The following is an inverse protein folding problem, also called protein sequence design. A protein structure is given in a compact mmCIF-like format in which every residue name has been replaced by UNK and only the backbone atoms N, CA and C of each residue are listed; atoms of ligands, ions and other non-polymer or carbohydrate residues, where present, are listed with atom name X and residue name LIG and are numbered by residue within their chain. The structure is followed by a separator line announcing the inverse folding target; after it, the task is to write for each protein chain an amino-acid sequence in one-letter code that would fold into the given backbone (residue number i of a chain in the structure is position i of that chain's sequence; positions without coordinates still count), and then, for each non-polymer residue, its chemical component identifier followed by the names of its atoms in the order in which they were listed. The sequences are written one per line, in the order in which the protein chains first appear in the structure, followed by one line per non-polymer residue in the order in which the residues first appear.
data_IF_860810444528
#
_entry.id   IF_860810444528
#
_cell.length_a   1.000
_cell.length_b   1.000
_cell.length_c   1.000
_cell.angle_alpha   90.00
_cell.angle_beta   90.00
_cell.angle_gamma   90.00
#
_symmetry.space_group_name_H-M   'P 1'
#
loop_
_entity.id
_entity.type
_entity.pdbx_description
1 polymer ?
#
# COMPACT_ATOMS: atom_id res chain seq x y z
N UNK A 1 -9.72 54.41 -31.34
CA UNK A 1 -10.23 53.65 -31.68
C UNK A 1 -9.42 52.08 -31.64
N UNK A 2 -8.16 51.81 -32.31
CA UNK A 2 -7.49 50.74 -32.48
C UNK A 2 -6.55 50.54 -31.61
N UNK A 3 -6.49 51.15 -29.97
CA UNK A 3 -5.11 50.82 -29.38
C UNK A 3 -5.60 50.29 -28.16
N UNK A 4 -6.86 50.81 -27.88
CA UNK A 4 -7.79 49.95 -26.64
C UNK A 4 -8.63 48.78 -27.41
N UNK A 5 -8.88 48.44 -27.94
CA UNK A 5 -9.20 47.28 -29.04
C UNK A 5 -8.42 46.19 -28.72
N UNK A 6 -7.24 46.76 -29.32
CA UNK A 6 -5.92 45.65 -29.76
C UNK A 6 -5.36 45.28 -27.66
N UNK A 7 -5.33 46.55 -26.92
CA UNK A 7 -4.98 46.24 -25.80
C UNK A 7 -6.00 45.01 -24.71
N UNK A 8 -7.29 45.34 -25.27
CA UNK A 8 -8.24 44.19 -24.91
C UNK A 8 -8.71 42.76 -25.54
N UNK A 9 -7.75 42.74 -26.60
CA UNK A 9 -7.84 41.45 -27.30
C UNK A 9 -6.57 40.83 -26.79
N UNK A 10 -5.26 41.62 -26.49
CA UNK A 10 -4.12 40.50 -25.65
C UNK A 10 -4.77 40.40 -24.89
N UNK A 11 -5.65 41.39 -24.08
CA UNK A 11 -5.72 40.97 -22.44
C UNK A 11 -6.74 39.51 -22.06
N UNK A 12 -7.35 39.57 -23.31
CA UNK A 12 -8.63 38.57 -23.44
C UNK A 12 -7.77 37.12 -23.67
N UNK A 13 -6.89 37.65 -24.85
CA UNK A 13 -5.57 36.21 -25.02
C UNK A 13 -5.24 35.30 -24.12
N UNK A 14 -4.11 36.32 -22.86
CA UNK A 14 -3.94 36.06 -21.82
C UNK A 14 -4.52 35.10 -21.03
N UNK A 15 -5.65 35.60 -20.55
CA UNK A 15 -6.57 35.38 -19.87
C UNK A 15 -7.02 33.67 -20.58
N UNK A 16 -7.26 33.47 -21.69
CA UNK A 16 -7.34 32.65 -22.22
C UNK A 16 -6.07 31.09 -22.34
N UNK A 17 -5.21 32.36 -22.38
CA UNK A 17 -3.83 30.84 -21.95
C UNK A 17 -3.62 30.81 -20.89
N UNK A 18 -3.87 31.71 -19.83
CA UNK A 18 -4.02 31.02 -18.56
C UNK A 18 -5.29 30.24 -18.21
N UNK A 19 -6.40 30.27 -18.02
CA UNK A 19 -7.02 29.51 -18.63
C UNK A 19 -7.14 28.30 -18.88
N UNK A 20 -6.11 27.75 -19.71
CA UNK A 20 -6.03 26.88 -20.79
C UNK A 20 -4.72 26.17 -19.42
N UNK A 21 -3.65 27.00 -19.20
CA UNK A 21 -2.70 26.12 -18.77
C UNK A 21 -2.93 26.14 -17.14
N UNK A 22 -4.15 26.08 -16.47
CA UNK A 22 -5.02 25.79 -15.40
C UNK A 22 -5.83 25.04 -15.49
N UNK A 23 -6.01 24.42 -16.39
CA UNK A 23 -6.53 23.14 -17.10
C UNK A 23 -5.53 21.94 -17.01
N UNK A 24 -4.70 22.12 -17.86
CA UNK A 24 -3.64 21.67 -17.96
C UNK A 24 -2.80 21.03 -16.57
N UNK A 25 -2.90 22.17 -15.24
CA UNK A 25 -2.39 21.65 -14.38
C UNK A 25 -3.50 20.81 -13.41
N UNK A 26 -4.43 20.87 -13.85
CA UNK A 26 -5.46 20.22 -13.09
C UNK A 26 -5.91 18.84 -13.79
N UNK A 27 -5.51 18.93 -15.04
CA UNK A 27 -5.54 17.53 -15.56
C UNK A 27 -4.27 16.88 -15.17
N UNK A 28 -2.99 16.94 -14.79
CA UNK A 28 -1.68 16.56 -14.66
C UNK A 28 -2.32 16.08 -13.09
N UNK A 29 -3.01 16.82 -12.03
CA UNK A 29 -3.04 16.28 -10.62
C UNK A 29 -3.87 15.11 -10.86
N UNK A 30 -4.71 14.95 -11.61
CA UNK A 30 -5.74 14.07 -12.29
C UNK A 30 -4.95 12.65 -12.28
N UNK A 31 -4.53 13.50 -12.91
CA UNK A 31 -3.68 11.65 -14.04
C UNK A 31 -3.11 11.05 -12.89
N UNK A 32 -2.05 12.00 -12.30
CA UNK A 32 -0.91 11.44 -11.25
C UNK A 32 -1.99 10.78 -9.93
N UNK A 33 -2.87 11.27 -9.63
CA UNK A 33 -4.22 11.07 -8.42
C UNK A 33 -4.45 8.97 -9.28
N UNK A 34 -5.07 8.96 -10.03
CA UNK A 34 -5.69 8.18 -10.62
C UNK A 34 -4.38 6.89 -10.99
N UNK A 35 -2.74 7.60 -11.09
CA UNK A 35 -2.16 6.49 -11.38
C UNK A 35 -1.88 5.79 -9.85
N UNK A 36 -1.46 6.79 -8.89
CA UNK A 36 -1.39 6.16 -7.28
C UNK A 36 -2.62 4.99 -7.00
N UNK A 37 -3.79 5.35 -7.14
CA UNK A 37 -5.16 4.74 -7.02
C UNK A 37 -4.47 3.44 -7.74
N UNK A 38 -4.34 3.48 -9.27
CA UNK A 38 -4.17 2.34 -9.93
C UNK A 38 -2.67 1.43 -9.34
N UNK A 39 -1.65 1.73 -8.93
CA UNK A 39 -0.50 1.41 -8.51
C UNK A 39 -1.28 0.27 -7.23
N UNK A 40 -2.28 0.88 -6.26
CA UNK A 40 -3.13 0.54 -4.90
C UNK A 40 -3.66 -1.08 -5.41
N UNK A 41 -4.48 -0.61 -6.78
CA UNK A 41 -4.90 -1.79 -6.62
C UNK A 41 -4.25 -3.37 -6.97
N UNK A 42 -2.75 -3.06 -6.99
CA UNK A 42 -2.07 -3.86 -7.58
C UNK A 42 -1.53 -4.34 -6.31
N UNK A 43 -1.54 -3.71 -5.24
CA UNK A 43 -1.11 -4.78 -3.36
C UNK A 43 -2.90 -4.92 -2.97
N UNK A 44 -3.90 -4.28 -3.71
CA UNK A 44 -4.93 -4.97 -3.45
C UNK A 44 -5.09 -6.75 -3.58
N UNK A 45 -4.59 -6.67 -5.05
CA UNK A 45 -4.60 -7.86 -5.58
C UNK A 45 -4.16 -8.98 -4.77
N UNK A 46 -2.87 -8.49 -4.68
CA UNK A 46 -1.58 -9.16 -3.69
C UNK A 46 -1.94 -9.35 -2.45
N UNK A 47 -2.51 -8.98 -1.79
CA UNK A 47 -3.03 -8.73 -0.21
C UNK A 47 -4.31 -10.09 -0.27
N UNK A 48 -5.33 -10.31 -1.08
CA UNK A 48 -6.22 -10.80 -1.05
C UNK A 48 -5.90 -12.13 -1.46
N UNK A 49 -5.15 -12.29 -2.38
CA UNK A 49 -4.35 -13.68 -2.61
C UNK A 49 -3.44 -14.16 -1.19
N UNK A 50 -2.85 -13.22 -0.07
CA UNK A 50 -2.02 -13.77 0.70
C UNK A 50 -3.03 -14.01 1.90
N UNK A 51 -4.75 -13.53 1.72
CA UNK A 51 -5.62 -13.72 2.65
C UNK A 51 -6.22 -15.22 2.75
N UNK A 52 -6.41 -15.57 1.29
CA UNK A 52 -6.74 -16.40 0.73
C UNK A 52 -5.93 -17.83 0.88
N UNK A 53 -4.70 -17.62 1.35
CA UNK A 53 -3.66 -18.44 1.56
C UNK A 53 -3.73 -18.74 3.00
N UNK A 54 -3.67 -17.87 3.96
CA UNK A 54 -4.27 -17.71 5.06
C UNK A 54 -4.62 -19.21 6.22
N UNK A 55 -6.22 -19.16 5.62
CA UNK A 55 -6.84 -20.10 6.14
C UNK A 55 -6.17 -21.70 5.63
N UNK A 56 -6.09 -21.87 5.05
CA UNK A 56 -5.32 -23.09 4.00
C UNK A 56 -4.34 -23.70 5.00
N UNK A 57 -3.46 -22.49 5.52
CA UNK A 57 -2.02 -22.51 6.19
C UNK A 57 -2.13 -22.97 7.79
N UNK A 58 -3.22 -22.23 8.13
CA UNK A 58 -3.77 -22.33 9.49
C UNK A 58 -4.57 -23.96 9.38
N UNK A 59 -5.35 -24.27 8.02
CA UNK A 59 -5.56 -25.57 8.61
C UNK A 59 -5.36 -27.05 8.36
N UNK A 60 -3.74 -26.63 7.73
CA UNK A 60 -2.96 -28.00 7.61
C UNK A 60 -2.04 -27.79 9.01
N UNK A 61 -1.59 -26.66 9.37
CA UNK A 61 -1.31 -26.65 10.94
C UNK A 61 -2.03 -27.22 12.24
N UNK A 62 -3.74 -26.93 12.07
CA UNK A 62 -4.28 -27.52 13.40
C UNK A 62 -4.11 -29.23 13.30
N UNK A 63 -3.94 -29.50 11.91
CA UNK A 63 -3.91 -31.13 11.98
C UNK A 63 -2.57 -31.60 13.34
N UNK A 64 -1.68 -30.68 12.79
CA UNK A 64 -0.20 -31.22 14.09
C UNK A 64 -0.36 -30.58 15.26
N UNK A 65 -0.73 -29.22 15.19
CA UNK A 65 -0.99 -28.16 16.23
C UNK A 65 -1.89 -28.53 17.38
N UNK A 66 -2.31 -29.43 17.36
CA UNK A 66 -3.83 -29.14 18.39
C UNK A 66 -3.52 -29.05 19.64
N UNK A 67 -2.72 -28.42 20.36
CA UNK A 67 -2.37 -27.74 21.71
C UNK A 67 -2.49 -26.40 21.47
N UNK A 68 -1.85 -25.81 20.19
CA UNK A 68 -1.43 -24.22 20.18
C UNK A 68 -2.68 -23.97 19.31
N UNK A 69 -3.72 -24.06 19.49
CA UNK A 69 -5.88 -23.41 19.39
C UNK A 69 -4.98 -21.64 19.33
N UNK A 70 -4.74 -21.57 20.67
CA UNK A 70 -4.80 -19.76 20.64
C UNK A 70 -3.85 -19.39 19.30
N UNK A 71 -2.88 -19.95 19.00
CA UNK A 71 -1.79 -19.43 18.12
C UNK A 71 -2.50 -19.58 16.65
N UNK A 72 -2.85 -20.26 16.48
CA UNK A 72 -4.10 -20.65 15.03
C UNK A 72 -5.03 -19.55 15.19
N UNK A 73 -6.19 -19.05 16.14
CA UNK A 73 -6.53 -18.52 16.40
C UNK A 73 -6.58 -16.52 15.95
N UNK A 74 -5.06 -16.60 16.76
CA UNK A 74 -4.89 -15.37 16.80
C UNK A 74 -4.15 -15.01 15.40
N UNK A 75 -3.73 -15.69 14.49
CA UNK A 75 -3.66 -15.51 12.94
C UNK A 75 -4.70 -15.18 12.13
N UNK A 76 -6.04 -16.16 12.59
CA UNK A 76 -7.15 -15.93 11.73
C UNK A 76 -8.09 -14.65 12.22
N UNK A 77 -7.61 -14.29 13.19
CA UNK A 77 -8.19 -13.04 13.77
C UNK A 77 -7.22 -11.61 13.19
N UNK A 78 -6.08 -11.81 12.82
CA UNK A 78 -5.07 -10.68 12.43
C UNK A 78 -5.14 -10.64 11.17
N UNK A 79 -5.75 -11.42 9.97
CA UNK A 79 -6.47 -11.92 9.02
C UNK A 79 -7.65 -10.82 8.83
N UNK A 80 -8.35 -11.39 9.15
CA UNK A 80 -9.72 -10.79 9.54
C UNK A 80 -10.08 -9.55 9.50
N UNK A 81 -8.96 -8.63 10.46
CA UNK A 81 -8.61 -7.31 10.62
C UNK A 81 -7.81 -6.42 9.52
N UNK A 82 -7.08 -7.51 8.96
CA UNK A 82 -6.21 -7.29 8.04
C UNK A 82 -7.31 -6.47 6.14
N UNK A 83 -7.77 -7.94 6.26
CA UNK A 83 -8.59 -7.69 5.40
C UNK A 83 -9.88 -6.51 5.16
N UNK A 84 -10.12 -6.57 6.51
CA UNK A 84 -10.91 -5.44 6.77
C UNK A 84 -10.67 -3.95 5.94
N UNK A 85 -9.77 -3.63 6.69
CA UNK A 85 -8.63 -2.71 6.62
C UNK A 85 -8.37 -2.70 5.33
N UNK A 86 -7.53 -3.52 4.51
CA UNK A 86 -7.68 -3.31 2.98
C UNK A 86 -8.78 -3.28 2.00
N UNK A 87 -10.08 -4.04 2.52
CA UNK A 87 -11.35 -2.88 1.94
C UNK A 87 -11.55 -1.62 1.74
N UNK A 88 -11.29 -1.28 3.11
CA UNK A 88 -11.78 -0.23 3.51
C UNK A 88 -10.59 1.11 3.10
N UNK A 89 -9.49 0.22 2.91
CA UNK A 89 -8.64 1.29 1.40
C UNK A 89 -8.65 1.35 -0.07
N UNK A 90 -9.10 0.30 -0.25
CA UNK A 90 -9.13 -0.43 -1.38
C UNK A 90 -10.33 0.24 -2.12
N UNK A 91 -11.44 0.89 -1.18
CA UNK A 91 -12.76 1.71 -1.53
C UNK A 91 -12.01 3.16 -1.73
N UNK A 92 -10.96 3.55 -1.26
CA UNK A 92 -10.97 5.23 -1.57
C UNK A 92 -9.31 4.77 -0.77
N UNK A 93 -7.86 4.49 -1.52
CA UNK A 93 -6.65 5.00 -1.19
C UNK A 93 -6.27 6.22 -1.63
N UNK A 94 -6.85 7.19 -1.80
CA UNK A 94 -6.83 8.63 -1.40
C UNK A 94 -6.81 9.08 0.22
N UNK A 95 -7.39 8.02 1.31
CA UNK A 95 -7.32 8.32 2.38
C UNK A 95 -6.36 8.04 3.30
N UNK A 96 -5.64 9.05 3.51
CA UNK A 96 -4.60 8.34 4.87
C UNK A 96 -4.58 7.43 5.80
N UNK A 97 -5.70 8.15 6.44
CA UNK A 97 -6.22 7.04 7.25
C UNK A 97 -6.33 5.78 7.12
N UNK A 98 -7.14 5.47 5.81
CA UNK A 98 -7.46 3.86 5.80
C UNK A 98 -5.93 3.19 5.24
N UNK A 99 -5.04 4.09 4.67
CA UNK A 99 -3.79 3.70 3.97
C UNK A 99 -2.90 3.23 5.68
N UNK A 100 -2.85 4.18 7.02
CA UNK A 100 -2.70 4.14 7.99
C UNK A 100 -2.98 3.10 8.82
N UNK A 101 -4.34 2.84 8.66
CA UNK A 101 -5.03 1.50 9.46
C UNK A 101 -4.43 0.05 8.87
N UNK A 102 -4.54 -0.38 7.54
CA UNK A 102 -3.79 -1.00 6.63
C UNK A 102 -2.67 -1.31 6.93
N UNK A 103 -1.49 -0.31 7.19
CA UNK A 103 -0.15 -0.69 7.62
C UNK A 103 0.04 -1.32 9.09
N UNK A 104 -1.00 -1.12 9.87
CA UNK A 104 -1.30 -1.28 11.34
C UNK A 104 -1.42 -2.62 11.70
N UNK A 105 -2.88 -2.91 10.45
CA UNK A 105 -3.33 -4.45 10.37
C UNK A 105 -1.98 -5.45 9.74
N UNK A 106 -1.62 -4.75 8.68
CA UNK A 106 -0.83 -5.77 8.04
C UNK A 106 0.27 -6.32 9.00
N UNK A 107 0.97 -5.02 10.01
CA UNK A 107 1.86 -5.30 10.75
C UNK A 107 1.52 -6.00 11.76
N UNK A 108 0.30 -6.20 12.19
CA UNK A 108 -0.06 -7.30 13.15
C UNK A 108 -0.51 -8.86 12.37
N UNK A 109 -0.75 -8.80 11.55
CA UNK A 109 -0.51 -10.06 10.54
C UNK A 109 0.60 -10.88 10.66
N UNK A 110 1.28 -10.04 10.32
CA UNK A 110 2.76 -10.60 10.18
C UNK A 110 3.26 -10.81 11.17
N UNK A 111 3.22 -10.33 12.51
CA UNK A 111 4.03 -10.48 14.06
C UNK A 111 2.79 -11.86 14.17
N UNK A 112 1.85 -12.08 13.77
CA UNK A 112 1.14 -13.14 14.18
C UNK A 112 1.26 -14.83 13.66
N UNK A 113 2.03 -14.45 11.99
CA UNK A 113 2.18 -15.45 10.98
C UNK A 113 3.84 -15.70 11.33
N UNK A 114 4.56 -14.62 12.02
CA UNK A 114 5.90 -15.06 12.51
C UNK A 114 6.16 -15.59 13.57
N UNK A 115 5.24 -15.31 14.75
CA UNK A 115 5.15 -16.57 16.15
C UNK A 115 4.50 -17.75 15.57
N UNK A 116 3.48 -17.98 14.05
CA UNK A 116 3.21 -19.19 13.99
C UNK A 116 4.09 -20.08 13.50
N UNK A 117 4.67 -19.32 12.34
CA UNK A 117 6.19 -20.48 11.79
C UNK A 117 7.02 -20.65 12.74
N UNK A 118 7.52 -19.61 14.01
CA UNK A 118 8.15 -19.98 15.38
C UNK A 118 7.33 -21.02 16.20
N UNK A 119 6.43 -21.50 16.46
CA UNK A 119 5.53 -22.65 16.87
C UNK A 119 5.61 -23.25 16.19
N UNK A 120 5.51 -23.26 14.72
CA UNK A 120 5.96 -24.59 13.87
C UNK A 120 7.02 -25.25 13.98
N UNK A 121 8.13 -24.90 14.22
CA UNK A 121 9.51 -25.48 14.12
C UNK A 121 9.77 -26.62 15.25
N UNK A 122 8.65 -26.22 16.33
CA UNK A 122 8.28 -26.95 17.53
C UNK A 122 8.10 -28.97 16.93
N UNK A 123 7.67 -28.54 15.58
CA UNK A 123 6.24 -29.80 14.88
C UNK A 123 7.36 -30.19 13.82
N UNK A 124 8.41 -31.68 13.76
CA UNK A 124 9.00 -31.71 12.81
C UNK A 124 8.07 -32.38 11.60
N UNK A 125 6.95 -33.22 12.25
CA UNK A 125 6.33 -33.46 11.13
C UNK A 125 5.59 -32.31 10.13
N UNK A 126 4.60 -31.55 10.65
CA UNK A 126 4.60 -30.46 10.06
C UNK A 126 5.08 -29.87 8.90
N UNK A 127 6.34 -29.76 9.46
CA UNK A 127 7.27 -28.72 8.74
C UNK A 127 7.61 -29.82 7.17
N UNK A 128 7.75 -31.31 7.40
CA UNK A 128 7.71 -32.49 6.58
C UNK A 128 6.68 -32.35 5.73
N UNK A 129 5.79 -31.77 6.11
CA UNK A 129 4.59 -31.75 5.17
C UNK A 129 4.75 -30.94 3.81
N UNK A 130 4.29 -31.49 2.74
CA UNK A 130 4.28 -30.39 1.77
C UNK A 130 3.15 -29.36 0.90
N UNK A 131 2.27 -29.99 1.88
CA UNK A 131 1.00 -28.71 1.74
C UNK A 131 1.73 -27.65 2.23
N UNK A 132 1.99 -27.84 3.50
CA UNK A 132 2.58 -26.86 4.20
C UNK A 132 3.82 -26.14 3.76
N UNK A 133 5.05 -27.40 3.22
CA UNK A 133 5.86 -26.48 2.81
C UNK A 133 5.44 -25.59 1.28
N UNK A 134 4.66 -26.22 0.79
CA UNK A 134 3.99 -25.16 -0.40
C UNK A 134 3.05 -24.31 -0.48
N UNK A 135 2.26 -23.79 0.87
CA UNK A 135 1.10 -23.00 1.32
C UNK A 135 2.17 -21.98 1.64
N UNK A 136 3.44 -21.94 2.76
CA UNK A 136 4.96 -21.29 2.98
C UNK A 136 5.35 -20.74 1.45
N UNK A 137 5.67 -21.37 0.74
CA UNK A 137 6.49 -20.83 -0.28
C UNK A 137 5.81 -19.61 -0.89
N UNK A 138 4.35 -20.41 -1.46
CA UNK A 138 3.28 -19.28 -1.82
C UNK A 138 2.98 -18.01 -1.05
N UNK A 139 2.78 -18.36 0.50
CA UNK A 139 2.94 -17.37 1.09
C UNK A 139 4.45 -16.05 0.78
N UNK A 140 5.33 -16.92 0.65
CA UNK A 140 6.91 -16.30 0.58
C UNK A 140 7.07 -15.39 -0.72
N UNK A 141 6.01 -16.04 -1.82
CA UNK A 141 6.13 -15.48 -3.20
C UNK A 141 5.25 -14.27 -3.49
N UNK A 142 4.03 -14.50 -2.94
CA UNK A 142 3.27 -13.51 -2.78
C UNK A 142 3.73 -11.98 -1.91
N UNK A 143 4.30 -12.29 -0.54
CA UNK A 143 5.00 -11.04 0.12
C UNK A 143 6.07 -10.53 -1.00
N UNK A 144 6.60 -10.88 -1.36
CA UNK A 144 7.90 -10.55 -2.54
C UNK A 144 7.13 -9.92 -3.63
N UNK A 145 5.87 -10.17 -4.00
CA UNK A 145 5.16 -9.27 -4.81
C UNK A 145 4.52 -7.98 -4.11
N UNK A 146 3.72 -7.77 -3.01
CA UNK A 146 3.44 -7.08 -2.10
C UNK A 146 4.43 -5.94 -1.80
N UNK A 147 6.06 -6.64 -1.66
CA UNK A 147 6.61 -5.49 -1.52
C UNK A 147 7.50 -4.40 -3.07
N UNK A 148 7.08 -5.40 -4.28
CA UNK A 148 7.34 -4.68 -5.26
C UNK A 148 5.93 -3.66 -5.49
N UNK A 149 4.82 -4.18 -5.23
CA UNK A 149 3.55 -3.45 -5.55
C UNK A 149 3.30 -2.26 -4.77
N UNK A 150 3.94 -2.26 -3.34
CA UNK A 150 4.05 -1.43 -2.45
C UNK A 150 5.17 -0.21 -2.72
N UNK A 151 6.68 -0.72 -3.68
CA UNK A 151 7.38 0.26 -3.90
C UNK A 151 6.94 1.14 -5.03
N UNK A 152 5.68 0.26 -6.20
CA UNK A 152 5.48 1.30 -6.84
C UNK A 152 4.50 2.16 -6.94
N UNK A 153 3.68 1.32 -6.28
CA UNK A 153 2.65 2.52 -5.43
C UNK A 153 3.32 4.04 -4.38
N UNK A 154 4.39 3.34 -3.59
CA UNK A 154 5.35 4.59 -3.33
C UNK A 154 5.53 5.87 -4.21
N UNK A 155 6.12 4.99 -4.92
CA UNK A 155 7.00 6.22 -6.28
C UNK A 155 5.80 7.21 -7.10
N UNK A 156 4.54 6.20 -7.36
CA UNK A 156 3.52 6.76 -7.63
C UNK A 156 3.15 8.07 -6.98
N UNK A 157 3.20 8.24 -5.70
CA UNK A 157 2.58 8.68 -4.58
C UNK A 157 3.32 10.06 -4.11
N UNK A 158 4.51 9.90 -4.46
CA UNK A 158 5.76 10.79 -4.15
C UNK A 158 5.56 11.38 -5.31
N UNK A 159 5.98 11.05 -6.89
CA UNK A 159 5.15 11.77 -7.87
C UNK A 159 4.13 12.72 -7.59
N UNK A 160 2.70 12.08 -7.70
CA UNK A 160 2.14 12.65 -7.16
C UNK A 160 2.08 13.89 -5.74
N UNK A 161 2.54 13.47 -5.23
CA UNK A 161 3.07 14.83 -3.93
C UNK A 161 4.31 15.61 -4.22
N UNK A 162 5.34 15.20 -5.20
CA UNK A 162 6.02 16.42 -5.45
C UNK A 162 5.64 17.49 -6.18
N UNK A 163 4.69 16.91 -7.31
CA UNK A 163 4.10 17.56 -8.68
C UNK A 163 3.17 18.13 -7.90
N UNK A 164 2.32 18.19 -6.52
CA UNK A 164 1.29 18.81 -6.44
C UNK A 164 2.22 20.15 -5.40
N UNK A 165 3.18 20.09 -4.65
CA UNK A 165 3.87 20.38 -4.03
C UNK A 165 4.51 21.55 -4.44
N UNK A 166 4.65 21.45 -5.99
CA UNK A 166 6.16 22.16 -6.82
C UNK A 166 5.16 23.33 -7.37
N UNK A 167 5.56 24.87 -7.21
CA UNK A 167 5.21 25.98 -7.68
C UNK A 167 5.44 25.75 -9.66
N UNK A 168 3.76 26.51 -9.81
CA UNK A 168 2.95 27.20 -9.25
C UNK A 168 1.73 25.89 -9.30
N UNK A 169 1.83 24.89 -8.93
CA UNK A 169 0.79 23.47 -8.67
C UNK A 169 0.42 24.04 -7.70
N UNK A 170 0.90 23.59 -6.21
CA UNK A 170 0.60 24.32 -5.27
C UNK A 170 -0.49 25.18 -4.67
N UNK A 171 -0.21 25.95 -5.24
CA UNK A 171 -1.64 27.04 -5.41
C UNK A 171 -3.60 26.53 -5.90
N UNK A 172 -3.07 25.79 -6.52
CA UNK A 172 -4.26 25.07 -7.66
C UNK A 172 -4.78 24.18 -6.84
N UNK A 173 -3.81 23.19 -6.47
CA UNK A 173 -3.80 21.93 -5.24
C UNK A 173 -4.73 21.99 -4.69
N UNK A 174 -4.21 23.25 -3.54
CA UNK A 174 -5.43 24.01 -2.77
C UNK A 174 -6.65 24.39 -3.09
N UNK A 175 -7.04 24.81 -3.99
CA UNK A 175 -8.00 25.24 -4.55
C UNK A 175 -9.11 24.58 -4.94
N UNK A 176 -8.53 23.21 -5.86
CA UNK A 176 -9.03 22.43 -6.25
C UNK A 176 -9.15 21.11 -5.00
N UNK A 177 -8.92 21.12 -4.08
CA UNK A 177 -9.31 20.04 -2.52
C UNK A 177 -7.72 18.76 -3.24
N UNK A 178 -6.93 18.74 -4.05
CA UNK A 178 -5.71 18.13 -3.89
C UNK A 178 -5.52 17.65 -2.64
N UNK A 179 -5.70 16.88 -2.02
CA UNK A 179 -5.22 16.22 -0.58
C UNK A 179 -3.78 15.45 -1.13
N UNK A 180 -2.33 15.45 -0.22
CA UNK A 180 -1.61 14.51 -0.17
C UNK A 180 -2.03 13.16 0.46
N UNK A 181 -1.49 12.50 -0.68
CA UNK A 181 -1.21 10.91 -0.68
C UNK A 181 -0.36 10.14 0.62
N UNK A 182 -0.90 9.59 1.34
CA UNK A 182 -0.27 9.02 2.20
C UNK A 182 0.87 7.78 1.66
N UNK A 183 1.71 7.08 2.15
CA UNK A 183 3.11 6.32 1.67
C UNK A 183 2.71 5.36 2.91
N UNK A 184 3.09 4.33 1.80
CA UNK A 184 3.05 2.47 2.19
C UNK A 184 4.14 2.79 2.96
N UNK A 185 4.25 3.08 4.25
CA UNK A 185 5.57 2.44 4.67
C UNK A 185 5.80 1.11 5.46
N UNK A 186 6.51 -0.02 5.69
CA UNK A 186 6.73 -0.18 6.57
C UNK A 186 7.76 0.05 7.61
N UNK A 187 7.29 -0.08 8.98
CA UNK A 187 7.82 0.76 10.23
C UNK A 187 8.30 -0.85 10.84
N UNK A 188 8.93 -1.53 10.07
CA UNK A 188 10.07 -2.31 10.74
C UNK A 188 11.40 -1.85 11.07
N UNK A 189 11.29 -1.23 12.26
CA UNK A 189 12.94 -0.94 12.83
C UNK A 189 13.62 -1.85 12.42
N UNK A 190 13.47 -2.88 12.34
CA UNK A 190 14.72 -4.35 12.64
C UNK A 190 14.96 -4.32 10.89
N UNK A 191 14.63 -3.65 9.97
CA UNK A 191 15.17 -3.43 8.35
C UNK A 191 15.91 -2.66 8.12
N UNK A 192 16.08 -1.31 9.40
CA UNK A 192 17.11 0.06 9.34
C UNK A 192 18.28 -0.53 9.86
N UNK A 193 18.30 -2.04 10.33
CA UNK A 193 20.03 -2.45 11.53
C UNK A 193 20.58 -2.60 10.78
N UNK A 194 21.54 -2.78 10.09
CA UNK A 194 22.26 -4.12 9.23
C UNK A 194 22.59 -4.66 10.17
N UNK A 195 22.35 -6.56 9.87
CA UNK A 195 23.05 -6.89 10.79
C UNK A 195 24.54 -6.98 11.41
N UNK A 196 24.52 -7.12 12.63
CA UNK A 196 26.32 -7.27 13.44
C UNK A 196 26.24 -8.33 12.92
N UNK A 197 27.21 -8.66 12.70
CA UNK A 197 28.06 -9.55 11.40
C UNK A 197 28.89 -9.78 13.11
N UNK A 198 28.89 -10.89 14.19
CA UNK A 198 30.00 -10.84 14.96
C UNK A 198 30.79 -12.33 14.71
N UNK A 199 32.32 -11.85 14.09
CA UNK A 199 33.08 -12.81 14.10
C UNK A 199 33.38 -13.70 15.03
N UNK A 200 33.23 -14.68 16.52
CA UNK A 200 33.80 -14.81 17.17
C UNK A 200 34.19 -16.77 16.89
#
# INVERSE_FOLDING_TARGET
MSIALIVLGVLLLVLVLLGLWVVGIYNSLVALRNRFKNAFAQIDVQLKRRYDLIPNLVEVARGYMKHESSTLEAVIKARNIAATAAQSAAANPADGNAIKNLMSAEAGLGGALSRLMVVSEQYPDLKANQNMMQLTEELTSTENKIAFARQAYNDSVMTYNTTRETFPNVVFAGMFGFLPAELFKVEDATERTAPKVSFN
#
